data_IF_593739203668
#
_entry.id   IF_593739203668
#
_cell.length_a   1.000
_cell.length_b   1.000
_cell.length_c   1.000
_cell.angle_alpha   90.00
_cell.angle_beta   90.00
_cell.angle_gamma   90.00
#
_symmetry.space_group_name_H-M   'P 1'
#
loop_
_entity.id
_entity.type
_entity.pdbx_description
1 polymer ?
#
# COMPACT_ATOMS: atom_id res chain seq x y z
N UNK A 1 -1.95 47.25 -14.33
CA UNK A 1 -2.14 45.77 -14.29
C UNK A 1 -0.85 44.86 -14.39
N UNK A 2 -0.52 44.23 -13.31
CA UNK A 2 1.14 43.73 -12.78
C UNK A 2 0.20 42.25 -12.23
N UNK A 3 1.20 41.51 -13.19
CA UNK A 3 0.82 39.93 -13.01
C UNK A 3 1.74 39.76 -12.08
N UNK A 4 0.83 38.83 -10.95
CA UNK A 4 1.46 38.08 -10.08
C UNK A 4 1.58 36.72 -10.34
N UNK A 5 3.03 36.38 -10.27
CA UNK A 5 3.49 34.69 -10.51
C UNK A 5 2.86 34.26 -10.12
N UNK A 6 3.02 32.66 -10.66
CA UNK A 6 2.49 31.60 -10.36
C UNK A 6 3.76 30.86 -9.56
N UNK A 7 3.65 30.81 -8.72
CA UNK A 7 4.33 30.24 -7.81
C UNK A 7 4.12 28.78 -7.98
N UNK A 8 4.61 27.54 -8.27
CA UNK A 8 4.81 26.40 -8.75
C UNK A 8 5.58 26.13 -6.85
N UNK A 9 5.10 25.06 -6.23
CA UNK A 9 5.59 24.24 -5.14
C UNK A 9 6.05 23.23 -6.10
N UNK A 10 6.65 22.98 -6.73
CA UNK A 10 7.58 21.97 -7.18
C UNK A 10 7.89 21.19 -5.85
N UNK A 11 6.91 21.25 -4.83
CA UNK A 11 7.76 20.75 -3.73
C UNK A 11 8.68 19.60 -3.41
N UNK A 12 10.46 19.37 -4.03
CA UNK A 12 10.59 17.94 -3.88
C UNK A 12 10.02 17.24 -2.46
N UNK A 13 9.27 16.23 -2.84
CA UNK A 13 9.45 15.35 -1.67
C UNK A 13 10.59 15.22 -0.84
N UNK A 14 10.39 15.79 0.45
CA UNK A 14 11.70 15.02 0.78
C UNK A 14 11.37 14.49 1.71
N UNK A 15 11.31 12.82 1.68
CA UNK A 15 11.43 11.39 2.17
C UNK A 15 12.42 11.54 3.31
N UNK A 16 11.95 11.86 3.75
CA UNK A 16 12.89 11.23 5.35
C UNK A 16 12.44 10.72 6.12
N UNK A 17 13.62 9.10 5.69
CA UNK A 17 13.78 8.22 7.03
C UNK A 17 13.65 9.03 8.79
N UNK A 18 12.69 8.89 9.68
CA UNK A 18 13.03 9.08 10.94
C UNK A 18 14.24 8.27 11.21
N UNK A 19 15.34 8.60 12.44
CA UNK A 19 16.30 7.77 12.76
C UNK A 19 15.45 6.68 13.81
N UNK A 20 14.43 6.92 14.14
CA UNK A 20 13.60 5.89 15.23
C UNK A 20 13.00 4.89 14.71
N UNK A 21 12.62 4.69 13.01
CA UNK A 21 12.20 3.71 12.61
C UNK A 21 10.95 3.58 12.52
N UNK A 22 10.29 4.51 12.56
CA UNK A 22 8.87 4.36 13.15
C UNK A 22 7.81 5.30 12.66
N UNK A 23 8.53 6.68 11.40
CA UNK A 23 7.71 7.31 11.46
C UNK A 23 8.43 8.31 9.36
N UNK A 24 7.40 8.35 8.66
CA UNK A 24 7.54 8.42 7.76
C UNK A 24 7.65 9.74 7.66
N UNK A 25 8.03 11.06 7.03
CA UNK A 25 7.93 12.30 6.48
C UNK A 25 7.34 12.25 5.02
N UNK A 26 6.31 12.51 4.94
CA UNK A 26 5.39 12.88 3.13
C UNK A 26 4.96 14.20 3.51
N UNK A 27 5.31 15.42 2.25
CA UNK A 27 4.42 16.62 2.76
C UNK A 27 4.04 17.40 3.45
N UNK A 28 5.43 17.01 4.35
CA UNK A 28 4.92 17.70 5.85
C UNK A 28 4.09 16.91 7.09
N UNK A 29 3.52 16.25 6.66
CA UNK A 29 2.67 14.87 7.22
C UNK A 29 3.86 13.74 7.90
N UNK A 30 3.76 14.33 9.30
CA UNK A 30 4.58 12.30 10.06
C UNK A 30 3.50 11.50 10.19
N UNK A 31 4.14 10.47 9.49
CA UNK A 31 2.98 9.33 9.34
C UNK A 31 3.36 8.29 10.08
N UNK A 32 3.04 7.92 11.39
CA UNK A 32 3.48 6.72 12.11
C UNK A 32 3.51 5.39 11.69
N UNK A 33 4.78 4.49 11.84
CA UNK A 33 4.80 3.29 11.34
C UNK A 33 4.67 2.25 12.39
N UNK A 34 4.30 1.20 12.62
CA UNK A 34 4.82 0.50 13.79
C UNK A 34 6.70 -0.34 13.16
N UNK A 35 6.94 -1.52 13.83
CA UNK A 35 8.05 -2.14 13.79
C UNK A 35 7.99 -3.22 12.01
N UNK A 36 6.99 -3.86 12.14
CA UNK A 36 6.76 -4.31 10.82
C UNK A 36 6.82 -3.51 9.53
N UNK A 37 6.62 -2.26 9.63
CA UNK A 37 5.89 -1.15 8.33
C UNK A 37 4.68 -0.82 8.27
N UNK A 38 3.91 -1.11 8.94
CA UNK A 38 2.42 -0.62 8.91
C UNK A 38 2.29 0.58 9.80
N UNK A 39 1.49 1.13 8.75
CA UNK A 39 0.78 2.70 9.27
C UNK A 39 -0.06 2.40 10.61
N UNK A 40 0.44 3.14 11.65
CA UNK A 40 -1.21 3.40 13.01
C UNK A 40 -1.99 3.90 12.63
N UNK A 41 -2.13 4.92 11.79
CA UNK A 41 -3.30 5.86 11.09
C UNK A 41 -3.23 5.81 9.96
N UNK A 42 -4.24 4.76 9.67
CA UNK A 42 -4.57 4.44 7.92
C UNK A 42 -5.40 5.86 6.97
N UNK A 43 -6.20 6.86 8.19
CA UNK A 43 -6.21 7.80 7.37
C UNK A 43 -5.18 9.04 7.05
N UNK A 44 -4.11 8.47 7.09
CA UNK A 44 -3.33 9.84 6.91
C UNK A 44 -2.58 8.50 4.75
N UNK A 45 -3.38 7.99 5.44
CA UNK A 45 -2.77 6.63 4.01
C UNK A 45 -2.87 7.82 2.65
N UNK A 46 -2.14 7.81 1.82
CA UNK A 46 -2.14 8.41 0.79
C UNK A 46 -1.56 7.48 -0.58
N UNK A 47 -1.21 7.41 -1.91
CA UNK A 47 -1.12 7.00 -2.85
C UNK A 47 0.95 7.04 -2.43
N UNK A 48 1.41 8.22 -2.29
CA UNK A 48 2.87 8.08 -2.31
C UNK A 48 3.13 7.41 -0.95
N UNK A 49 2.29 7.42 -0.06
CA UNK A 49 2.60 6.28 1.25
C UNK A 49 2.78 5.08 0.58
N UNK A 50 2.43 4.55 0.06
CA UNK A 50 1.88 2.95 -0.63
C UNK A 50 3.24 3.32 -1.22
N UNK A 51 3.54 4.16 -2.18
CA UNK A 51 4.96 4.01 -3.14
C UNK A 51 5.87 3.76 -1.76
N UNK A 52 6.21 4.66 -1.03
CA UNK A 52 7.24 4.65 -0.03
C UNK A 52 7.37 3.55 0.38
N UNK A 53 6.33 2.87 1.29
CA UNK A 53 5.94 1.58 1.73
C UNK A 53 6.98 0.52 0.93
N UNK A 54 6.60 0.35 -0.34
CA UNK A 54 6.97 -0.24 -1.14
C UNK A 54 8.22 -0.37 -1.60
N UNK A 55 8.94 1.02 -1.64
CA UNK A 55 10.23 0.86 -1.97
C UNK A 55 10.96 0.89 -1.31
N UNK A 56 10.69 1.35 0.61
CA UNK A 56 11.21 0.50 1.84
C UNK A 56 11.41 -1.37 1.61
N UNK A 57 10.46 -2.04 1.28
CA UNK A 57 10.31 -2.89 1.45
C UNK A 57 11.06 -3.43 -0.42
N UNK A 58 11.42 -2.95 -1.13
CA UNK A 58 12.45 -2.80 -2.26
C UNK A 58 11.70 -3.23 -3.15
N UNK A 59 9.85 -2.89 -3.20
CA UNK A 59 8.97 -3.44 -4.21
C UNK A 59 8.55 -2.40 -5.15
N UNK A 60 8.51 -1.98 -6.46
CA UNK A 60 7.97 -1.10 -7.18
C UNK A 60 6.39 -1.33 -7.37
N UNK A 61 5.75 -0.13 -7.30
CA UNK A 61 3.86 -0.65 -7.30
C UNK A 61 4.10 -0.31 -8.78
N UNK A 62 3.22 -1.03 -9.49
CA UNK A 62 2.85 -1.21 -10.86
C UNK A 62 1.50 -1.58 -10.90
N UNK A 63 0.64 -0.67 -12.32
CA UNK A 63 -0.45 -0.98 -12.27
C UNK A 63 -1.24 -1.90 -11.62
N UNK A 64 -0.82 -3.48 -11.43
CA UNK A 64 -1.22 -4.48 -11.27
C UNK A 64 -1.02 -4.34 -9.20
N UNK A 65 -0.31 -3.76 -8.99
CA UNK A 65 -0.45 -3.65 -7.47
C UNK A 65 -0.84 -2.85 -7.17
N UNK A 66 -1.47 -1.94 -7.74
CA UNK A 66 -2.43 -0.44 -7.94
C UNK A 66 -4.16 -1.00 -7.32
N UNK A 67 -4.05 -2.24 -8.50
CA UNK A 67 -5.49 -2.72 -8.74
C UNK A 67 -5.60 -3.64 -6.99
N UNK A 68 -4.65 -4.10 -6.91
CA UNK A 68 -4.60 -4.95 -5.55
C UNK A 68 -5.01 -4.23 -4.80
N UNK A 69 -4.11 -3.23 -4.58
CA UNK A 69 -4.07 -2.47 -2.67
C UNK A 69 -5.45 -1.41 -3.22
N UNK A 70 -6.20 -1.42 -4.22
CA UNK A 70 -7.70 -0.75 -4.21
C UNK A 70 -8.71 -1.75 -4.04
N UNK A 71 -8.73 -2.92 -4.50
CA UNK A 71 -9.14 -4.22 -3.99
C UNK A 71 -9.45 -4.10 -2.63
N UNK A 72 -8.14 -4.36 -2.12
CA UNK A 72 -8.01 -4.42 -0.40
C UNK A 72 -8.78 -3.54 0.05
N UNK A 73 -8.55 -2.26 -0.24
CA UNK A 73 -9.09 -0.97 0.33
C UNK A 73 -10.21 -0.87 0.03
N UNK A 74 -11.03 -1.54 -0.86
CA UNK A 74 -12.41 -1.61 -0.67
C UNK A 74 -13.06 -2.88 -0.01
N UNK A 75 -12.50 -3.91 -0.18
CA UNK A 75 -13.15 -4.67 0.31
C UNK A 75 -12.64 -4.69 1.84
N UNK A 76 -11.73 -4.29 2.53
CA UNK A 76 -12.04 -4.03 3.52
C UNK A 76 -12.83 -2.65 4.12
N UNK A 77 -13.04 -1.73 3.58
CA UNK A 77 -14.22 -0.81 3.74
C UNK A 77 -15.34 -1.48 4.05
N UNK A 78 -15.75 -2.36 2.87
CA UNK A 78 -17.20 -2.82 2.76
C UNK A 78 -17.61 -4.21 3.70
N UNK A 79 -16.37 -4.42 4.10
CA UNK A 79 -16.17 -6.30 5.20
C UNK A 79 -15.60 -5.86 6.38
N UNK A 80 -15.14 -4.51 6.73
CA UNK A 80 -13.52 -4.56 7.66
C UNK A 80 -12.90 -5.73 8.12
N UNK A 81 -12.42 -6.46 7.07
CA UNK A 81 -11.61 -7.68 7.01
C UNK A 81 -11.24 -7.56 5.83
N UNK A 82 -10.03 -8.25 6.03
CA UNK A 82 -8.80 -8.37 4.63
C UNK A 82 -9.42 -9.97 4.38
N UNK A 83 -9.24 -9.58 2.84
CA UNK A 83 -9.49 -11.02 1.86
C UNK A 83 -8.51 -12.04 2.29
N UNK A 84 -9.01 -13.01 2.14
CA UNK A 84 -7.49 -14.23 1.97
C UNK A 84 -6.83 -14.02 0.48
N UNK A 85 -5.74 -14.56 0.31
CA UNK A 85 -5.05 -15.09 -0.95
C UNK A 85 -5.94 -15.17 -1.80
N UNK A 86 -6.81 -16.27 -1.72
CA UNK A 86 -7.64 -17.07 -2.67
C UNK A 86 -8.86 -16.07 -3.35
N UNK A 87 -9.23 -15.60 -2.27
CA UNK A 87 -10.42 -14.54 -2.70
C UNK A 87 -9.37 -13.10 -3.65
N UNK A 88 -8.67 -12.97 -3.30
CA UNK A 88 -7.82 -12.44 -3.78
C UNK A 88 -7.38 -12.44 -5.52
N UNK A 89 -6.93 -13.58 -5.12
CA UNK A 89 -6.93 -14.26 -6.80
C UNK A 89 -7.90 -14.31 -7.97
N UNK A 90 -9.03 -14.79 -7.32
CA UNK A 90 -10.37 -15.34 -7.78
C UNK A 90 -10.60 -13.46 -8.71
N UNK A 91 -10.54 -12.51 -8.05
CA UNK A 91 -11.23 -11.42 -8.36
C UNK A 91 -10.49 -10.64 -9.13
N UNK A 92 -8.77 -10.89 -8.67
CA UNK A 92 -8.15 -10.27 -10.16
C UNK A 92 -7.91 -11.19 -11.57
N UNK A 93 -8.41 -12.49 -11.38
CA UNK A 93 -8.74 -13.08 -12.17
C UNK A 93 -10.13 -13.04 -13.37
N UNK A 94 -10.91 -12.50 -12.59
CA UNK A 94 -12.48 -11.74 -13.10
C UNK A 94 -12.70 -10.21 -13.79
N UNK A 95 -11.62 -9.57 -12.72
CA UNK A 95 -11.04 -7.81 -13.52
C UNK A 95 -9.78 -8.09 -14.43
N UNK A 96 -9.44 -8.99 -14.53
CA UNK A 96 -8.06 -8.64 -15.53
C UNK A 96 -8.55 -9.66 -16.69
N UNK A 97 -9.60 -10.37 -16.92
CA UNK A 97 -10.13 -11.44 -17.63
C UNK A 97 -8.56 -12.12 -17.49
N UNK A 98 -7.71 -12.38 -16.84
CA UNK A 98 -6.76 -13.36 -17.03
C UNK A 98 -6.82 -14.49 -15.92
N UNK A 99 -7.38 -15.86 -16.73
CA UNK A 99 -7.26 -17.15 -15.91
C UNK A 99 -5.98 -17.58 -15.94
N UNK A 100 -4.66 -17.19 -16.59
CA UNK A 100 -3.34 -17.63 -16.24
C UNK A 100 -2.69 -16.94 -15.24
N UNK A 101 -3.52 -15.88 -14.43
CA UNK A 101 -3.45 -15.37 -13.05
C UNK A 101 -2.82 -16.30 -12.08
N UNK A 102 -2.07 -16.69 -11.55
CA UNK A 102 -2.14 -17.90 -10.08
C UNK A 102 -1.09 -17.25 -9.27
N UNK A 103 -1.20 -18.16 -7.84
CA UNK A 103 -0.94 -17.88 -6.94
C UNK A 103 0.76 -17.34 -7.17
N UNK A 104 1.19 -18.58 -7.86
CA UNK A 104 2.83 -17.69 -8.23
C UNK A 104 2.80 -16.43 -8.64
N UNK A 105 2.20 -15.81 -9.35
CA UNK A 105 2.20 -14.54 -10.04
C UNK A 105 2.00 -13.20 -8.81
N UNK A 106 1.24 -13.66 -8.09
CA UNK A 106 1.19 -12.81 -7.13
C UNK A 106 2.30 -13.02 -5.73
N UNK A 107 2.79 -14.09 -5.85
CA UNK A 107 4.28 -13.82 -4.89
C UNK A 107 5.34 -13.20 -5.77
N UNK A 108 5.29 -13.30 -7.03
CA UNK A 108 6.16 -12.37 -7.87
C UNK A 108 5.95 -10.84 -7.42
N UNK A 109 5.04 -10.26 -7.73
CA UNK A 109 4.83 -9.01 -7.34
C UNK A 109 4.27 -8.93 -5.91
N UNK A 110 4.51 -9.37 -4.93
CA UNK A 110 4.58 -9.43 -3.56
C UNK A 110 5.15 -10.75 -3.18
N UNK A 111 6.80 -10.54 -2.91
CA UNK A 111 7.60 -11.38 -2.27
C UNK A 111 7.61 -11.81 -0.86
N UNK A 112 6.92 -11.07 0.15
CA UNK A 112 6.54 -10.96 0.94
C UNK A 112 5.34 -11.78 1.28
N UNK A 113 4.51 -11.81 0.66
CA UNK A 113 2.91 -12.42 0.50
C UNK A 113 2.30 -11.55 0.00
N UNK A 114 1.29 -12.09 -0.80
CA UNK A 114 0.56 -10.37 -1.11
C UNK A 114 -0.80 -10.18 -0.13
N UNK A 115 -0.97 -11.10 0.94
CA UNK A 115 -1.95 -10.54 1.59
C UNK A 115 -1.06 -9.82 2.84
N UNK A 116 -0.64 -10.03 3.11
CA UNK A 116 0.39 -9.31 4.40
C UNK A 116 1.21 -7.92 3.75
N UNK A 117 1.77 -8.04 2.50
CA UNK A 117 2.50 -6.64 2.23
C UNK A 117 1.51 -6.22 0.95
N UNK A 118 0.28 -6.71 0.65
CA UNK A 118 -0.72 -5.65 -0.13
C UNK A 118 -1.66 -4.92 1.22
N UNK A 119 -1.75 -5.82 2.46
CA UNK A 119 -2.51 -4.97 3.24
C UNK A 119 -1.66 -3.52 3.88
N UNK A 120 -0.59 -4.23 3.82
CA UNK A 120 0.53 -2.87 4.54
C UNK A 120 0.56 -1.55 3.44
N UNK A 121 0.97 -1.67 2.33
CA UNK A 121 1.15 -0.87 1.60
C UNK A 121 -0.38 -0.79 1.02
N UNK A 122 -1.62 -1.35 1.04
CA UNK A 122 -3.12 -0.56 1.26
C UNK A 122 -3.10 0.76 2.43
N UNK A 123 -2.15 0.53 3.57
CA UNK A 123 -1.94 1.36 4.52
C UNK A 123 -3.40 0.66 5.64
N UNK A 124 -3.97 -0.54 5.55
CA UNK A 124 -4.76 -1.25 6.26
C UNK A 124 -3.79 -1.69 7.38
N UNK A 125 -4.58 -2.11 8.41
CA UNK A 125 -3.97 -2.63 9.92
C UNK A 125 -3.85 -3.92 9.65
N UNK A 126 -2.57 -4.67 10.21
CA UNK A 126 -2.35 -5.43 10.02
C UNK A 126 -3.83 -6.51 10.53
N UNK A 127 -3.88 -7.76 9.54
CA UNK A 127 -5.07 -8.74 10.24
C UNK A 127 -4.49 -9.26 11.42
N UNK A 128 -5.66 -9.30 11.72
CA UNK A 128 -5.59 -10.16 12.86
C UNK A 128 -5.56 -11.51 12.82
N UNK A 129 -4.28 -12.07 13.20
CA UNK A 129 -3.91 -13.87 13.04
C UNK A 129 -4.92 -14.35 12.23
N UNK A 130 -4.69 -14.65 11.40
CA UNK A 130 -4.73 -16.06 10.98
C UNK A 130 -4.16 -17.14 11.87
N UNK A 131 -4.72 -17.86 12.74
CA UNK A 131 -4.98 -19.09 13.70
C UNK A 131 -3.77 -19.96 12.63
N UNK A 132 -2.80 -20.33 12.91
CA UNK A 132 -2.39 -21.04 12.22
C UNK A 132 -2.82 -22.47 13.64
N UNK A 133 -3.97 -23.15 13.23
CA UNK A 133 -4.57 -24.19 14.25
C UNK A 133 -3.67 -25.17 12.85
#
# INVERSE_FOLDING_TARGET
MSTTTLSTPTGAVTVRPIPEGRAIDLHGMTIKTNHDGYMLQRDQWTPEVAELLARLDGVELTEEHWRILDYLRRYYAEYLISPNVRILLRHLQEEWGDAQLDRDHLYQLFPKGPAFQGTKFAGLPKPYDCIDG
#
